data_IF_588752979325
#
_entry.id   IF_588752979325
#
_cell.length_a   1.000
_cell.length_b   1.000
_cell.length_c   1.000
_cell.angle_alpha   90.00
_cell.angle_beta   90.00
_cell.angle_gamma   90.00
#
_symmetry.space_group_name_H-M   'P 1'
#
loop_
_entity.id
_entity.type
_entity.pdbx_description
1 polymer ?
#
# COMPACT_ATOMS: atom_id res chain seq x y z
N UNK A 1 -64.46 -33.04 -5.47
CA UNK A 1 -64.10 -32.54 -4.27
C UNK A 1 -64.86 -31.05 -3.99
N UNK A 2 -65.67 -31.46 -2.87
CA UNK A 2 -66.32 -30.09 -2.27
C UNK A 2 -65.01 -29.60 -1.45
N UNK A 3 -65.05 -28.43 -1.22
CA UNK A 3 -65.50 -27.27 0.11
C UNK A 3 -65.13 -25.87 -0.44
N UNK A 4 -65.92 -25.27 -0.38
CA UNK A 4 -66.66 -24.94 1.03
C UNK A 4 -65.71 -24.05 1.76
N UNK A 5 -66.00 -22.72 2.18
CA UNK A 5 -66.70 -21.48 2.49
C UNK A 5 -66.20 -20.29 3.02
N UNK A 6 -66.93 -19.03 2.17
CA UNK A 6 -66.97 -17.92 2.90
C UNK A 6 -66.21 -16.99 4.24
N UNK A 7 -65.94 -15.91 3.73
CA UNK A 7 -65.90 -15.28 4.53
C UNK A 7 -65.29 -13.46 4.51
N UNK A 8 -65.66 -13.12 4.26
CA UNK A 8 -65.93 -11.05 4.61
C UNK A 8 -64.52 -10.82 5.52
N UNK A 9 -64.05 -9.53 5.26
CA UNK A 9 -63.65 -8.43 5.63
C UNK A 9 -63.40 -7.50 4.71
N UNK A 10 -64.29 -6.26 4.81
CA UNK A 10 -63.55 -5.01 4.10
C UNK A 10 -63.09 -4.25 5.39
N UNK A 11 -61.87 -3.72 5.22
CA UNK A 11 -61.26 -2.61 5.71
C UNK A 11 -60.49 -1.90 5.12
N UNK A 12 -61.12 -0.81 4.61
CA UNK A 12 -60.47 0.44 4.61
C UNK A 12 -58.83 0.42 3.61
N UNK A 13 -58.99 0.74 2.14
CA UNK A 13 -58.43 1.51 1.47
C UNK A 13 -58.59 2.75 1.57
N UNK A 14 -57.36 3.51 2.26
CA UNK A 14 -57.50 5.13 2.19
C UNK A 14 -56.34 5.76 3.16
N UNK A 15 -54.92 6.11 2.25
CA UNK A 15 -54.81 7.46 2.52
C UNK A 15 -53.51 7.45 2.91
N UNK A 16 -52.12 7.06 2.86
CA UNK A 16 -51.23 8.33 2.96
C UNK A 16 -50.15 8.26 2.16
N UNK A 17 -49.68 9.25 1.29
CA UNK A 17 -49.03 9.93 0.79
C UNK A 17 -48.02 9.06 -0.17
N UNK A 18 -48.56 9.52 -1.75
CA UNK A 18 -47.38 9.81 -2.71
C UNK A 18 -46.69 10.46 -2.71
N UNK A 19 -45.02 10.20 -1.96
CA UNK A 19 -43.97 10.67 -2.26
C UNK A 19 -42.80 10.28 -2.89
N UNK A 20 -42.64 10.43 -3.67
CA UNK A 20 -41.45 10.44 -4.70
C UNK A 20 -40.41 9.20 -3.98
N UNK A 21 -40.17 8.18 -4.51
CA UNK A 21 -39.04 7.92 -4.29
C UNK A 21 -37.51 8.38 -4.61
N UNK A 22 -37.37 9.06 -3.04
CA UNK A 22 -35.90 9.70 -2.85
C UNK A 22 -35.69 9.19 -1.36
N UNK A 23 -34.91 7.95 -1.52
CA UNK A 23 -34.63 7.19 -0.04
C UNK A 23 -33.57 8.52 0.61
N UNK A 24 -34.84 9.45 1.51
CA UNK A 24 -34.45 9.88 2.46
C UNK A 24 -33.07 9.25 3.41
N UNK A 25 -31.66 8.97 3.36
CA UNK A 25 -31.13 8.10 4.34
C UNK A 25 -31.65 8.64 5.94
N UNK A 26 -32.15 7.86 7.10
CA UNK A 26 -32.19 8.60 8.34
C UNK A 26 -30.97 8.83 8.76
N UNK A 27 -30.41 9.77 9.74
CA UNK A 27 -29.41 10.90 10.21
C UNK A 27 -28.45 9.28 10.80
N UNK A 28 -29.19 8.70 11.39
CA UNK A 28 -28.42 7.43 11.96
C UNK A 28 -27.40 6.34 10.74
N UNK A 29 -28.14 6.13 9.93
CA UNK A 29 -27.24 5.22 8.55
C UNK A 29 -26.57 6.21 8.15
N UNK A 30 -26.58 8.01 7.94
CA UNK A 30 -25.23 8.24 7.92
C UNK A 30 -24.28 8.42 8.69
N UNK A 31 -24.59 8.21 10.05
CA UNK A 31 -23.53 8.54 10.69
C UNK A 31 -22.65 7.16 10.87
N UNK A 32 -23.47 5.71 10.98
CA UNK A 32 -23.01 4.49 10.57
C UNK A 32 -21.90 4.66 9.48
N UNK A 33 -21.99 4.99 8.12
CA UNK A 33 -21.39 5.16 7.38
C UNK A 33 -20.48 5.71 7.02
N UNK A 34 -20.23 6.92 7.80
CA UNK A 34 -19.21 8.22 7.56
C UNK A 34 -18.26 7.00 9.17
N UNK A 35 -18.90 6.54 9.72
CA UNK A 35 -17.65 5.78 10.72
C UNK A 35 -17.33 4.92 10.24
N UNK A 36 -18.22 3.81 9.47
CA UNK A 36 -17.23 3.12 8.22
C UNK A 36 -16.28 3.81 7.47
N UNK A 37 -16.17 4.51 6.88
CA UNK A 37 -15.40 5.41 5.82
C UNK A 37 -14.10 5.40 6.91
N UNK A 38 -14.51 6.33 7.83
CA UNK A 38 -13.49 6.38 8.64
C UNK A 38 -12.46 5.00 9.26
N UNK A 39 -13.07 4.23 9.60
CA UNK A 39 -12.33 2.97 10.31
C UNK A 39 -12.04 2.57 8.87
N UNK A 40 -12.14 2.16 7.90
CA UNK A 40 -11.69 1.71 6.57
C UNK A 40 -10.22 2.93 5.99
N UNK A 41 -10.37 4.08 6.46
CA UNK A 41 -9.26 4.37 6.04
C UNK A 41 -8.25 4.62 7.45
N UNK A 42 -8.60 4.79 8.44
CA UNK A 42 -7.57 3.97 9.03
C UNK A 42 -6.85 2.56 9.08
N UNK A 43 -7.81 1.63 8.51
CA UNK A 43 -7.27 0.22 8.07
C UNK A 43 -6.09 0.09 6.89
N UNK A 44 -6.40 1.04 5.81
CA UNK A 44 -5.79 1.35 4.83
C UNK A 44 -4.18 2.12 5.19
N UNK A 45 -4.48 2.82 6.31
CA UNK A 45 -3.07 3.87 6.42
C UNK A 45 -2.22 2.60 7.49
N UNK A 46 -3.11 2.27 8.12
CA UNK A 46 -2.01 0.94 9.21
C UNK A 46 -1.63 0.20 8.19
N UNK A 47 -1.86 -0.52 7.11
CA UNK A 47 -1.47 -1.32 5.90
C UNK A 47 -0.22 -0.68 5.57
N UNK A 48 -0.64 0.63 4.58
CA UNK A 48 0.39 0.60 4.21
C UNK A 48 2.00 1.55 5.08
N UNK A 49 1.72 1.72 6.33
CA UNK A 49 2.88 1.96 7.26
C UNK A 49 3.29 0.51 7.45
N UNK A 50 2.77 -0.37 7.88
CA UNK A 50 3.10 -1.54 8.11
C UNK A 50 3.91 -2.28 6.88
N UNK A 51 3.62 -1.77 5.33
CA UNK A 51 4.34 -2.15 3.92
C UNK A 51 5.79 -1.33 4.03
N UNK A 52 5.19 0.09 4.51
CA UNK A 52 6.66 0.77 4.60
C UNK A 52 7.52 0.16 5.45
N UNK A 53 7.81 0.22 6.47
CA UNK A 53 8.69 -0.62 7.53
C UNK A 53 9.11 -2.32 7.40
N UNK A 54 7.99 -3.02 6.71
CA UNK A 54 8.53 -4.20 5.83
C UNK A 54 9.19 -3.69 4.90
N UNK A 55 9.01 -3.07 3.80
CA UNK A 55 10.04 -2.35 2.56
C UNK A 55 11.12 -1.83 3.22
N UNK A 56 11.37 -1.10 3.98
CA UNK A 56 12.20 -0.52 4.80
C UNK A 56 13.34 -1.20 5.68
N UNK A 57 12.62 -2.29 6.48
CA UNK A 57 13.67 -3.74 6.56
C UNK A 57 14.27 -3.94 5.60
N UNK A 58 13.58 -4.61 3.95
CA UNK A 58 14.46 -5.00 3.50
C UNK A 58 15.62 -4.59 2.99
N UNK A 59 15.01 -2.92 2.70
CA UNK A 59 15.93 -1.65 1.95
C UNK A 59 16.98 -1.81 2.75
N UNK A 60 16.68 -1.64 3.93
CA UNK A 60 18.37 -1.74 4.60
C UNK A 60 19.54 -3.00 4.32
N UNK A 61 18.68 -3.71 4.87
CA UNK A 61 19.81 -5.65 4.26
C UNK A 61 20.36 -5.35 3.00
N UNK A 62 19.69 -5.17 1.84
CA UNK A 62 19.94 -4.68 0.73
C UNK A 62 20.97 -3.57 0.41
N UNK A 63 21.39 -2.63 1.57
CA UNK A 63 22.47 -1.47 1.78
C UNK A 63 23.33 -2.01 1.91
N UNK A 64 23.15 -3.06 3.25
CA UNK A 64 24.04 -3.39 3.86
C UNK A 64 24.92 -4.20 2.66
N UNK A 65 24.50 -5.25 2.04
CA UNK A 65 25.27 -6.18 0.88
C UNK A 65 25.26 -5.38 -0.11
N UNK A 66 24.94 -4.70 -0.82
CA UNK A 66 25.58 -3.88 -1.83
C UNK A 66 26.96 -2.84 -1.32
N UNK A 67 26.78 -2.28 0.02
CA UNK A 67 27.72 -1.64 0.60
C UNK A 67 29.03 -2.60 0.74
N UNK A 68 28.85 -3.95 1.31
CA UNK A 68 29.52 -4.76 1.22
C UNK A 68 30.53 -5.37 0.11
N UNK A 69 29.21 -5.74 -1.34
CA UNK A 69 30.31 -6.08 -2.27
C UNK A 69 30.77 -5.34 -3.06
N UNK A 70 30.30 -3.62 -2.76
CA UNK A 70 31.08 -2.94 -3.48
C UNK A 70 32.65 -2.63 -3.28
N UNK A 71 32.45 -2.57 -1.27
CA UNK A 71 33.85 -2.69 -0.95
C UNK A 71 34.74 -3.57 -1.25
N UNK A 72 33.89 -4.92 -1.20
CA UNK A 72 35.06 -6.35 -1.80
C UNK A 72 35.59 -6.28 -2.88
N UNK A 73 34.59 -5.72 -3.94
CA UNK A 73 35.16 -5.39 -5.44
C UNK A 73 36.31 -4.43 -5.36
N UNK A 74 36.01 -3.24 -4.72
CA UNK A 74 37.34 -2.44 -4.67
C UNK A 74 38.60 -3.06 -4.19
N UNK A 75 38.29 -4.09 -3.27
CA UNK A 75 39.70 -3.92 -2.32
C UNK A 75 40.40 -5.15 -3.53
N UNK A 76 39.43 -6.06 -4.29
CA UNK A 76 40.07 -6.92 -5.48
C UNK A 76 40.31 -6.33 -6.44
N UNK A 77 39.56 -5.40 -6.99
CA UNK A 77 40.47 -4.42 -7.85
C UNK A 77 41.77 -3.83 -7.88
N UNK A 78 41.91 -3.04 -6.34
CA UNK A 78 43.23 -2.62 -5.94
C UNK A 78 44.52 -3.74 -5.44
N UNK A 79 44.15 -5.05 -5.71
CA UNK A 79 44.99 -5.96 -5.43
C UNK A 79 45.01 -6.51 -6.86
N UNK A 80 44.82 -6.00 -7.97
CA UNK A 80 45.46 -6.76 -9.29
C UNK A 80 46.80 -6.59 -9.43
N UNK A 81 47.32 -6.95 -8.70
CA UNK A 81 48.96 -7.69 -8.92
C UNK A 81 49.20 -8.04 -10.19
N UNK A 82 49.66 -7.32 -10.95
CA UNK A 82 50.12 -8.02 -12.55
C UNK A 82 51.58 -9.51 -11.90
N UNK A 83 50.46 -10.47 -12.20
CA UNK A 83 50.94 -12.12 -11.97
C UNK A 83 51.77 -12.10 -13.24
N UNK A 84 53.16 -12.80 -13.20
CA UNK A 84 53.96 -13.11 -14.71
C UNK A 84 53.57 -14.72 -14.89
N UNK A 85 52.11 -15.03 -14.58
CA UNK A 85 51.21 -16.59 -15.25
C UNK A 85 50.49 -15.19 -16.19
N UNK A 86 50.05 -15.52 -17.41
CA UNK A 86 48.67 -15.23 -18.08
C UNK A 86 47.56 -15.85 -17.55
N UNK A 87 47.36 -16.81 -17.07
CA UNK A 87 46.43 -17.95 -16.87
C UNK A 87 45.79 -17.30 -15.49
N UNK A 88 46.62 -17.02 -14.34
CA UNK A 88 46.60 -16.32 -12.95
C UNK A 88 45.79 -15.14 -13.08
N UNK A 89 46.29 -14.22 -14.06
CA UNK A 89 45.55 -12.87 -14.20
C UNK A 89 44.19 -13.09 -15.09
N UNK A 90 43.30 -13.80 -15.90
CA UNK A 90 42.66 -14.50 -16.73
C UNK A 90 41.39 -14.81 -15.63
N UNK A 91 42.09 -15.65 -14.29
CA UNK A 91 41.43 -16.16 -13.72
C UNK A 91 40.66 -14.90 -12.61
N UNK A 92 42.05 -14.39 -12.07
CA UNK A 92 41.42 -12.99 -11.13
C UNK A 92 40.40 -11.99 -12.24
N UNK A 93 40.64 -11.74 -12.73
CA UNK A 93 40.12 -10.86 -13.71
C UNK A 93 38.73 -11.61 -13.84
N UNK A 94 38.70 -12.81 -14.30
CA UNK A 94 36.88 -13.30 -14.10
C UNK A 94 36.20 -13.26 -12.72
N UNK A 95 36.67 -13.59 -12.01
CA UNK A 95 36.12 -13.30 -10.46
C UNK A 95 36.06 -12.04 -10.08
N UNK A 96 36.90 -10.98 -10.19
CA UNK A 96 36.78 -9.62 -10.19
C UNK A 96 35.38 -9.38 -11.38
N UNK A 97 34.99 -9.81 -12.18
CA UNK A 97 33.89 -9.79 -13.18
C UNK A 97 32.79 -10.03 -12.05
N UNK A 98 32.82 -11.03 -11.99
CA UNK A 98 31.42 -11.90 -11.19
C UNK A 98 30.84 -11.17 -9.93
N UNK A 99 31.91 -10.09 -8.89
CA UNK A 99 31.87 -9.74 -7.93
C UNK A 99 30.99 -8.19 -8.08
N UNK A 100 31.79 -7.76 -9.41
CA UNK A 100 30.84 -6.38 -10.16
C UNK A 100 29.84 -7.07 -10.42
N UNK A 101 29.42 -8.12 -11.13
CA UNK A 101 27.84 -8.30 -11.58
C UNK A 101 26.70 -8.32 -10.55
N UNK A 102 27.61 -9.08 -9.58
CA UNK A 102 27.26 -9.33 -8.02
C UNK A 102 26.84 -7.69 -7.48
N UNK A 103 27.70 -7.08 -7.50
CA UNK A 103 27.04 -5.72 -6.90
C UNK A 103 26.12 -4.77 -7.18
N UNK A 104 26.71 -4.87 -8.86
CA UNK A 104 25.52 -3.94 -9.93
C UNK A 104 24.19 -5.01 -9.45
N UNK A 105 24.00 -5.96 -9.77
CA UNK A 105 22.54 -6.65 -9.35
C UNK A 105 21.98 -6.13 -7.72
N UNK A 106 22.94 -6.06 -6.92
CA UNK A 106 22.41 -5.86 -5.13
C UNK A 106 21.98 -4.18 -5.37
N UNK A 107 22.93 -3.66 -6.11
CA UNK A 107 22.24 -2.18 -6.43
C UNK A 107 21.07 -1.96 -7.10
N UNK A 108 20.88 -2.53 -8.10
CA UNK A 108 20.02 -2.69 -8.64
C UNK A 108 18.63 -2.89 -8.14
N UNK A 109 18.86 -3.92 -7.05
CA UNK A 109 17.45 -4.24 -6.31
C UNK A 109 17.33 -3.16 -5.27
N UNK A 110 18.41 -2.27 -4.64
CA UNK A 110 18.52 -1.29 -3.69
C UNK A 110 17.46 -0.16 -4.03
N UNK A 111 17.85 0.24 -5.48
CA UNK A 111 17.08 1.34 -6.33
C UNK A 111 15.78 0.81 -6.73
N UNK A 112 15.59 -0.38 -6.80
CA UNK A 112 14.08 -0.57 -6.88
C UNK A 112 13.44 -0.37 -5.45
N UNK A 113 13.73 -1.11 -4.70
CA UNK A 113 13.32 -0.66 -2.97
C UNK A 113 13.39 0.86 -2.65
N UNK A 114 14.57 1.50 -2.98
CA UNK A 114 13.97 2.63 -2.68
C UNK A 114 12.62 3.59 -3.27
N UNK A 115 12.45 3.44 -4.82
CA UNK A 115 11.58 4.07 -5.11
C UNK A 115 10.24 3.16 -5.19
N UNK A 116 10.35 1.46 -4.38
CA UNK A 116 8.96 1.27 -3.76
C UNK A 116 8.93 2.17 -2.30
N UNK A 117 9.59 2.39 -1.64
CA UNK A 117 9.49 3.44 -0.46
C UNK A 117 8.82 4.50 -0.84
N UNK A 118 9.55 5.42 -1.94
CA UNK A 118 9.16 6.64 -2.04
C UNK A 118 7.16 6.48 -2.69
N UNK A 119 7.26 5.45 -3.73
CA UNK A 119 5.59 5.43 -3.81
C UNK A 119 4.76 4.81 -2.50
N UNK A 120 5.14 4.21 -1.70
CA UNK A 120 4.26 3.86 -0.59
C UNK A 120 4.01 5.51 0.47
N UNK A 121 4.94 5.71 0.69
CA UNK A 121 5.30 7.22 1.39
C UNK A 121 4.13 7.93 0.32
N UNK A 122 4.21 8.65 -0.51
CA UNK A 122 3.58 8.70 -1.08
C UNK A 122 2.13 8.77 -1.07
N UNK A 123 1.49 7.26 -0.81
CA UNK A 123 0.33 6.54 -0.54
C UNK A 123 -0.16 7.23 0.46
N UNK A 124 0.66 6.96 1.57
CA UNK A 124 0.36 7.65 2.98
C UNK A 124 0.41 8.89 2.48
N UNK A 125 0.88 9.60 2.44
CA UNK A 125 0.65 11.27 2.51
C UNK A 125 -0.80 11.45 1.71
N UNK A 126 -1.22 11.01 0.63
CA UNK A 126 -2.36 11.26 -0.11
C UNK A 126 -3.72 10.25 0.41
N UNK A 127 -3.55 9.45 1.70
CA UNK A 127 -4.33 8.91 1.68
C UNK A 127 -4.66 9.82 3.51
N UNK A 128 -3.49 10.51 4.24
CA UNK A 128 -3.34 11.39 4.99
C UNK A 128 -4.50 12.90 4.86
N UNK A 129 -3.54 13.17 3.57
CA UNK A 129 -4.84 14.32 3.40
C UNK A 129 -6.25 14.23 2.83
N UNK A 130 -6.64 12.85 2.45
CA UNK A 130 -8.03 12.62 2.20
C UNK A 130 -8.85 12.88 3.47
N UNK A 131 -7.84 12.34 4.60
CA UNK A 131 -8.97 12.22 5.70
C UNK A 131 -8.90 13.57 6.36
N UNK A 132 -7.90 14.18 6.24
CA UNK A 132 -8.02 15.78 6.85
C UNK A 132 -8.88 16.36 5.98
N UNK A 133 -9.08 16.01 4.50
CA UNK A 133 -10.39 16.64 3.82
C UNK A 133 -11.95 16.32 4.47
N UNK A 134 -12.13 15.19 4.69
CA UNK A 134 -13.11 14.67 5.56
C UNK A 134 -13.64 15.49 6.50
N UNK A 135 -12.44 15.35 7.65
CA UNK A 135 -12.16 16.09 8.88
C UNK A 135 -13.29 17.24 8.65
N UNK A 136 -12.70 17.54 8.12
CA UNK A 136 -13.18 19.66 7.21
C UNK A 136 -14.73 19.20 6.92
N UNK A 137 -15.17 18.31 5.90
CA UNK A 137 -16.31 18.27 5.67
C UNK A 137 -17.59 18.07 6.71
N UNK A 138 -16.76 17.07 7.82
CA UNK A 138 -17.66 16.98 9.12
C UNK A 138 -17.75 18.02 9.70
N UNK A 139 -16.89 18.89 10.00
CA UNK A 139 -17.09 20.42 10.49
C UNK A 139 -17.89 21.06 10.15
N UNK A 140 -17.80 21.12 8.44
CA UNK A 140 -19.13 22.28 8.00
C UNK A 140 -19.89 21.86 8.15
N UNK A 141 -20.42 20.26 7.85
CA UNK A 141 -21.67 19.86 8.26
C UNK A 141 -22.95 19.68 9.24
N UNK A 142 -21.69 20.61 10.41
CA UNK A 142 -22.67 21.16 11.48
C UNK A 142 -23.45 22.83 11.66
N UNK A 143 -24.35 23.26 10.91
CA UNK A 143 -24.98 24.40 11.22
C UNK A 143 -25.92 23.83 13.13
N UNK A 144 -25.93 24.92 13.64
CA UNK A 144 -26.21 25.25 15.18
C UNK A 144 -27.70 25.35 15.00
#
# INVERSE_FOLDING_TARGET
MINTKFSTAVVAATLFGTVSCGTVKTPEMQKYEARQEILEQNLKLNKLKMEYEEERTANNKLREEARSLSKTAENKSDNFTVSNNPQKVADKAKDTNKLLNRAEKANRELVKSDRKLERIQKKIDREKTKAEGMFRQIEYVKPE
#
